data_IF_115325248853
#
_entry.id   IF_115325248853
#
_cell.length_a   1.000
_cell.length_b   1.000
_cell.length_c   1.000
_cell.angle_alpha   90.00
_cell.angle_beta   90.00
_cell.angle_gamma   90.00
#
_symmetry.space_group_name_H-M   'P 1'
#
loop_
_entity.id
_entity.type
_entity.pdbx_description
1 polymer ?
#
# COMPACT_ATOMS: atom_id res chain seq x y z
N UNK A 1 98.30 21.12 77.87
CA UNK A 1 97.63 21.86 76.73
C UNK A 1 96.66 20.67 75.93
N UNK A 2 96.23 19.40 76.68
CA UNK A 2 95.80 18.22 75.64
C UNK A 2 94.18 18.30 76.26
N UNK A 3 94.27 17.94 77.30
CA UNK A 3 93.06 18.02 77.98
C UNK A 3 91.56 18.48 77.37
N UNK A 4 91.65 20.04 77.48
CA UNK A 4 90.51 21.34 76.94
C UNK A 4 90.09 20.63 75.46
N UNK A 5 91.13 20.48 74.65
CA UNK A 5 91.34 19.95 73.34
C UNK A 5 90.79 18.53 72.89
N UNK A 6 90.71 17.71 73.48
CA UNK A 6 90.37 16.16 73.85
C UNK A 6 88.86 16.19 74.02
N UNK A 7 88.37 17.10 75.18
CA UNK A 7 87.29 17.55 75.85
C UNK A 7 86.37 18.03 74.67
N UNK A 8 86.40 19.21 73.92
CA UNK A 8 86.16 19.81 72.60
C UNK A 8 85.51 19.06 71.43
N UNK A 9 86.63 18.39 71.11
CA UNK A 9 86.66 17.24 69.97
C UNK A 9 85.42 16.43 70.64
N UNK A 10 85.46 16.03 71.81
CA UNK A 10 84.35 14.75 72.26
C UNK A 10 83.00 15.60 72.04
N UNK A 11 82.67 16.56 72.87
CA UNK A 11 81.49 17.39 72.76
C UNK A 11 81.10 17.55 70.95
N UNK A 12 81.79 17.98 70.00
CA UNK A 12 81.60 17.89 68.59
C UNK A 12 81.60 16.79 68.27
N UNK A 13 81.91 15.79 68.61
CA UNK A 13 81.65 14.70 68.21
C UNK A 13 79.74 14.27 68.48
N UNK A 14 79.86 14.24 69.45
CA UNK A 14 78.50 14.14 70.10
C UNK A 14 77.07 14.78 69.44
N UNK A 15 77.64 16.13 69.43
CA UNK A 15 76.49 17.18 68.59
C UNK A 15 76.45 16.41 67.30
N UNK A 16 77.48 16.11 66.63
CA UNK A 16 77.37 15.61 65.19
C UNK A 16 76.42 14.79 64.96
N UNK A 17 76.76 13.16 66.00
CA UNK A 17 76.13 12.07 65.87
C UNK A 17 74.41 12.79 66.26
N UNK A 18 74.00 13.61 66.77
CA UNK A 18 72.51 13.85 67.51
C UNK A 18 72.37 14.66 66.18
N UNK A 19 73.27 15.35 65.33
CA UNK A 19 72.47 16.01 64.15
C UNK A 19 72.11 14.96 63.27
N UNK A 20 73.22 13.95 63.19
CA UNK A 20 73.08 13.03 62.04
C UNK A 20 71.69 12.15 62.36
N UNK A 21 71.60 12.02 63.50
CA UNK A 21 69.92 11.70 63.58
C UNK A 21 69.14 11.70 63.43
N UNK A 22 68.55 13.21 63.80
CA UNK A 22 68.12 13.94 63.78
C UNK A 22 67.58 14.21 62.36
N UNK A 23 68.53 14.42 61.71
CA UNK A 23 68.49 14.21 60.03
C UNK A 23 67.78 12.74 59.48
N UNK A 24 68.77 12.22 60.15
CA UNK A 24 67.77 10.99 59.82
C UNK A 24 66.38 10.65 60.11
N UNK A 25 66.05 11.37 61.29
CA UNK A 25 64.50 10.88 61.52
C UNK A 25 63.80 11.46 60.75
N UNK A 26 64.17 13.32 60.27
CA UNK A 26 63.42 13.38 59.48
C UNK A 26 63.27 13.15 58.46
N UNK A 27 64.66 12.51 57.38
CA UNK A 27 64.09 11.77 56.37
C UNK A 27 63.41 10.73 56.12
N UNK A 28 63.77 10.27 57.28
CA UNK A 28 62.73 8.66 57.35
C UNK A 28 61.58 9.08 57.49
N UNK A 29 60.94 10.30 58.44
CA UNK A 29 59.42 11.23 58.03
C UNK A 29 59.12 11.01 56.96
N UNK A 30 59.62 12.23 56.50
CA UNK A 30 59.39 12.63 54.49
C UNK A 30 59.43 11.78 53.78
N UNK A 31 60.49 10.25 53.72
CA UNK A 31 60.34 9.51 52.73
C UNK A 31 58.61 8.61 52.91
N UNK A 32 58.33 8.53 54.41
CA UNK A 32 57.49 7.98 55.18
C UNK A 32 56.10 8.49 54.67
N UNK A 33 56.14 10.25 54.07
CA UNK A 33 55.14 10.91 54.02
C UNK A 33 54.75 10.92 52.39
N UNK A 34 56.10 10.94 51.91
CA UNK A 34 56.11 10.96 50.18
C UNK A 34 55.52 9.25 49.71
N UNK A 35 55.92 8.03 49.99
CA UNK A 35 55.55 6.82 49.81
C UNK A 35 54.04 7.00 49.97
N UNK A 36 53.43 7.25 51.20
CA UNK A 36 51.97 7.78 51.50
C UNK A 36 51.20 8.26 50.45
N UNK A 37 51.63 9.77 49.82
CA UNK A 37 50.95 10.91 49.47
C UNK A 37 51.21 9.69 47.61
N UNK A 38 52.77 9.19 47.15
CA UNK A 38 52.43 8.15 45.90
C UNK A 38 51.40 7.65 46.13
N UNK A 39 51.09 6.14 47.06
CA UNK A 39 50.26 5.85 46.88
C UNK A 39 48.66 5.96 46.99
N UNK A 40 48.18 7.66 47.76
CA UNK A 40 47.27 8.17 47.25
C UNK A 40 47.24 8.57 46.02
N UNK A 41 48.29 8.80 45.17
CA UNK A 41 48.14 9.24 43.77
C UNK A 41 47.89 8.38 43.01
N UNK A 42 48.12 7.04 42.89
CA UNK A 42 48.55 5.74 42.06
C UNK A 42 46.89 5.32 42.35
N UNK A 43 46.49 5.30 43.17
CA UNK A 43 44.63 4.85 43.85
C UNK A 43 43.72 5.94 42.84
N UNK A 44 44.23 7.07 43.21
CA UNK A 44 43.31 8.43 42.50
C UNK A 44 43.50 7.96 40.76
N UNK A 45 44.25 7.77 40.46
CA UNK A 45 45.39 7.42 38.97
C UNK A 45 44.23 6.06 38.98
N UNK A 46 44.28 4.95 39.12
CA UNK A 46 43.70 3.86 39.45
C UNK A 46 42.11 3.88 39.24
N UNK A 47 41.51 4.65 40.08
CA UNK A 47 40.10 5.04 40.42
C UNK A 47 39.89 5.85 38.84
N UNK A 48 40.45 6.94 38.48
CA UNK A 48 40.17 7.43 37.20
C UNK A 48 40.22 7.09 35.81
N UNK A 49 40.82 5.62 35.53
CA UNK A 49 41.08 5.05 34.60
C UNK A 49 39.78 3.92 34.63
N UNK A 50 39.67 3.40 35.67
CA UNK A 50 38.56 2.61 35.79
C UNK A 50 36.70 3.37 35.22
N UNK A 51 37.05 4.44 36.01
CA UNK A 51 36.06 5.07 35.86
C UNK A 51 35.76 5.81 34.51
N UNK A 52 37.22 5.89 33.67
CA UNK A 52 37.50 6.46 31.61
C UNK A 52 37.31 5.40 31.46
N UNK A 53 37.12 4.05 31.73
CA UNK A 53 37.05 2.80 30.85
C UNK A 53 35.71 2.66 30.76
N UNK A 54 34.59 2.69 32.06
CA UNK A 54 33.09 2.35 32.13
C UNK A 54 32.81 3.54 31.48
N UNK A 55 33.21 4.74 31.47
CA UNK A 55 32.70 6.29 30.74
C UNK A 55 32.66 5.35 28.87
N UNK A 56 34.06 4.81 28.65
CA UNK A 56 34.02 5.02 27.46
C UNK A 56 32.88 3.32 26.95
N UNK A 57 33.00 2.36 27.66
CA UNK A 57 32.10 0.83 27.31
C UNK A 57 30.47 1.68 27.25
N UNK A 58 30.46 2.37 28.43
CA UNK A 58 28.86 3.16 28.30
C UNK A 58 28.58 4.06 27.10
N UNK A 59 29.55 4.67 26.53
CA UNK A 59 29.07 5.44 25.29
C UNK A 59 29.16 4.80 23.98
N UNK A 60 30.24 3.72 23.71
CA UNK A 60 30.90 2.79 22.85
C UNK A 60 28.51 1.63 22.42
N UNK A 61 28.52 1.42 24.24
CA UNK A 61 26.83 1.19 23.85
C UNK A 61 25.94 1.97 23.50
N UNK A 62 25.81 3.16 24.00
CA UNK A 62 25.38 4.25 23.32
C UNK A 62 25.14 4.08 22.18
N UNK A 63 26.46 4.56 21.72
CA UNK A 63 26.73 4.65 19.79
C UNK A 63 26.19 3.47 19.08
N UNK A 64 26.32 2.14 19.57
CA UNK A 64 25.47 1.06 19.03
C UNK A 64 23.93 0.65 19.06
N UNK A 65 23.97 0.85 20.06
CA UNK A 65 22.31 1.23 20.00
C UNK A 65 21.59 2.18 19.13
N UNK A 66 22.32 3.14 18.84
CA UNK A 66 21.78 4.72 18.05
C UNK A 66 22.21 4.16 16.68
N UNK A 67 22.85 3.69 16.44
CA UNK A 67 23.03 3.30 14.72
C UNK A 67 21.90 2.09 14.46
N UNK A 68 21.90 1.12 15.07
CA UNK A 68 20.92 0.60 15.13
C UNK A 68 19.27 0.62 15.04
N UNK A 69 19.07 1.75 15.64
CA UNK A 69 17.87 2.59 16.29
C UNK A 69 17.77 3.44 14.56
N UNK A 70 18.60 3.85 14.28
CA UNK A 70 18.60 4.55 12.93
C UNK A 70 18.49 3.90 11.42
N UNK A 71 19.39 2.46 11.61
CA UNK A 71 18.94 1.43 10.81
C UNK A 71 17.61 0.97 10.57
N UNK A 72 16.88 0.56 11.62
CA UNK A 72 15.37 0.28 11.51
C UNK A 72 14.51 2.02 11.25
N UNK A 73 14.67 2.80 11.47
CA UNK A 73 14.15 4.23 10.89
C UNK A 73 14.02 4.28 9.62
N UNK A 74 15.27 3.69 8.78
CA UNK A 74 15.81 3.71 7.68
C UNK A 74 15.22 2.81 6.81
N UNK A 75 14.54 1.68 7.21
CA UNK A 75 14.26 0.68 6.89
C UNK A 75 12.71 0.91 6.90
N UNK A 76 12.08 1.36 8.05
CA UNK A 76 10.59 1.36 7.95
C UNK A 76 10.54 2.16 6.92
N UNK A 77 11.15 3.47 6.73
CA UNK A 77 10.84 4.54 5.85
C UNK A 77 11.03 4.00 4.56
N UNK A 78 11.74 3.59 3.69
CA UNK A 78 12.15 2.70 3.23
C UNK A 78 10.80 1.57 2.61
N UNK A 79 10.09 0.83 3.64
CA UNK A 79 9.02 -0.09 3.11
C UNK A 79 8.18 1.03 2.79
N UNK A 80 8.09 2.07 3.57
CA UNK A 80 6.77 2.98 3.56
C UNK A 80 6.46 3.42 1.98
N UNK A 81 8.02 4.39 1.75
CA UNK A 81 7.50 4.40 0.43
C UNK A 81 7.60 3.91 -0.71
N UNK A 82 7.97 3.11 -0.13
CA UNK A 82 7.28 1.62 -1.57
C UNK A 82 6.19 1.04 -1.63
N UNK A 83 5.45 0.91 -0.39
CA UNK A 83 3.97 0.97 -0.24
C UNK A 83 3.16 2.19 -0.69
N UNK A 84 3.78 3.46 -0.29
CA UNK A 84 3.35 4.41 -1.23
C UNK A 84 3.30 4.60 -2.64
N UNK A 85 4.58 4.38 -3.02
CA UNK A 85 4.68 4.03 -4.60
C UNK A 85 3.70 3.15 -5.17
N UNK A 86 3.58 1.89 -4.50
CA UNK A 86 3.17 0.72 -5.23
C UNK A 86 1.03 1.26 -5.04
N UNK A 87 0.58 1.96 -3.90
CA UNK A 87 -0.73 2.54 -4.12
C UNK A 87 -0.76 3.69 -4.70
N UNK A 88 0.36 4.42 -5.42
CA UNK A 88 0.02 5.45 -6.49
C UNK A 88 -0.29 5.09 -7.98
N UNK A 89 1.12 4.22 -8.05
CA UNK A 89 1.13 3.21 -9.51
C UNK A 89 -0.58 2.55 -9.31
N UNK A 90 -1.01 2.16 -8.65
CA UNK A 90 -2.15 1.42 -8.44
C UNK A 90 -3.53 2.35 -8.26
N UNK A 91 -3.87 3.70 -8.17
CA UNK A 91 -4.04 4.76 -8.89
C UNK A 91 -4.39 5.08 -9.88
N UNK A 92 -3.32 5.43 -10.31
CA UNK A 92 -2.84 5.71 -11.89
C UNK A 92 -3.28 4.51 -12.80
N UNK A 93 -3.10 3.56 -12.42
CA UNK A 93 -3.72 2.74 -13.48
C UNK A 93 -5.25 2.91 -13.61
N UNK A 94 -5.94 2.54 -12.08
CA UNK A 94 -7.48 2.85 -11.87
C UNK A 94 -8.09 3.85 -12.65
N UNK A 95 -7.16 4.96 -12.70
CA UNK A 95 -7.86 6.27 -13.57
C UNK A 95 -7.85 6.36 -14.86
N UNK A 96 -6.14 5.90 -15.30
CA UNK A 96 -6.09 5.07 -16.67
C UNK A 96 -7.19 4.56 -17.46
N UNK A 97 -7.50 3.34 -17.10
CA UNK A 97 -8.61 2.48 -17.02
C UNK A 97 -9.94 3.21 -16.86
N UNK A 98 -10.45 3.84 -15.86
CA UNK A 98 -11.62 4.84 -16.12
C UNK A 98 -11.67 5.62 -16.74
N UNK A 99 -10.96 6.52 -17.20
CA UNK A 99 -10.81 7.68 -18.27
C UNK A 99 -10.92 6.55 -20.18
N UNK A 100 -10.69 5.61 -19.91
CA UNK A 100 -10.80 4.71 -21.44
C UNK A 100 -12.24 4.09 -21.19
N UNK A 101 -12.64 4.14 -20.10
CA UNK A 101 -14.60 3.24 -20.16
C UNK A 101 -15.56 4.47 -20.39
N UNK A 102 -15.36 5.86 -20.71
CA UNK A 102 -16.42 7.15 -20.71
C UNK A 102 -17.13 6.52 -21.95
N UNK A 103 -17.80 6.40 -22.62
CA UNK A 103 -18.72 6.25 -23.88
C UNK A 103 -19.46 6.97 -23.54
N UNK A 104 -19.73 7.83 -25.02
CA UNK A 104 -21.03 8.44 -24.69
C UNK A 104 -21.65 7.92 -25.66
N UNK A 105 -23.13 7.63 -25.83
CA UNK A 105 -24.20 7.15 -25.86
C UNK A 105 -25.22 8.05 -26.25
N UNK A 106 -26.29 7.54 -27.01
CA UNK A 106 -27.54 8.81 -27.61
C UNK A 106 -28.46 8.56 -26.68
N UNK A 107 -28.61 7.34 -25.89
CA UNK A 107 -29.14 6.81 -24.33
C UNK A 107 -28.27 5.34 -23.19
N UNK A 108 -28.87 6.04 -22.34
CA UNK A 108 -28.17 4.78 -21.59
C UNK A 108 -29.04 4.79 -20.66
N UNK A 109 -29.59 2.91 -20.93
CA UNK A 109 -30.37 2.18 -19.89
C UNK A 109 -29.90 1.59 -18.52
N UNK A 110 -30.68 1.84 -17.77
CA UNK A 110 -30.12 0.98 -15.95
C UNK A 110 -30.09 -0.51 -16.10
N UNK A 111 -30.11 -1.34 -15.01
CA UNK A 111 -30.07 -2.19 -15.05
C UNK A 111 -31.73 -2.55 -14.29
N UNK A 112 -32.20 -1.88 -13.97
CA UNK A 112 -34.07 -1.80 -13.75
C UNK A 112 -34.77 -1.41 -14.57
N UNK A 113 -34.04 -0.76 -16.09
CA UNK A 113 -35.40 -0.29 -17.30
C UNK A 113 -35.47 -1.67 -17.92
N UNK A 114 -37.19 -1.33 -17.93
CA UNK A 114 -37.89 -2.20 -18.35
C UNK A 114 -38.07 -2.39 -19.92
N UNK A 115 -38.37 -3.30 -20.79
CA UNK A 115 -38.78 -3.27 -22.03
C UNK A 115 -39.47 -2.40 -22.41
N UNK A 116 -40.60 -1.87 -22.04
CA UNK A 116 -41.62 -0.59 -22.42
C UNK A 116 -40.82 0.18 -22.18
N UNK A 117 -39.77 0.91 -21.21
CA UNK A 117 -39.49 1.61 -21.09
C UNK A 117 -37.97 2.10 -22.56
N UNK A 118 -37.51 0.85 -23.14
CA UNK A 118 -37.11 0.94 -24.53
C UNK A 118 -37.72 0.80 -25.89
N UNK A 119 -38.89 0.65 -25.26
CA UNK A 119 -39.63 0.67 -26.66
C UNK A 119 -40.25 2.32 -26.77
N UNK A 120 -40.43 2.80 -25.63
CA UNK A 120 -40.76 4.04 -26.01
C UNK A 120 -40.04 5.24 -26.27
N UNK A 121 -38.36 4.78 -26.63
CA UNK A 121 -37.47 5.46 -27.37
C UNK A 121 -37.91 5.33 -28.74
N UNK A 122 -37.84 4.01 -28.94
CA UNK A 122 -38.23 3.23 -29.94
C UNK A 122 -39.31 3.36 -31.30
N UNK A 123 -40.50 3.97 -30.53
CA UNK A 123 -41.77 4.33 -30.83
C UNK A 123 -41.30 5.09 -32.15
N UNK A 124 -40.38 6.14 -31.95
CA UNK A 124 -40.58 7.08 -33.36
C UNK A 124 -40.14 6.57 -34.44
N UNK A 125 -39.08 5.68 -34.26
CA UNK A 125 -38.69 4.71 -35.47
C UNK A 125 -39.52 3.72 -36.09
N UNK A 126 -40.49 3.37 -35.11
CA UNK A 126 -41.17 2.43 -35.37
C UNK A 126 -42.58 2.80 -36.31
N UNK A 127 -42.76 4.03 -35.83
CA UNK A 127 -44.23 5.04 -36.69
C UNK A 127 -43.41 5.10 -37.84
N UNK A 128 -42.00 5.76 -38.20
CA UNK A 128 -41.26 5.97 -39.49
C UNK A 128 -41.09 4.99 -40.45
N UNK A 129 -40.83 3.77 -39.55
CA UNK A 129 -40.80 2.35 -40.07
C UNK A 129 -42.51 2.03 -41.21
N UNK A 130 -43.44 2.53 -40.15
CA UNK A 130 -44.83 2.22 -40.87
C UNK A 130 -45.15 2.65 -42.27
N UNK A 131 -44.53 3.95 -42.21
CA UNK A 131 -44.34 4.81 -43.30
C UNK A 131 -43.67 4.90 -44.50
N UNK A 132 -42.94 3.00 -44.57
CA UNK A 132 -41.75 3.33 -45.90
C UNK A 132 -40.48 3.13 -45.77
N UNK A 133 -40.03 3.15 -43.85
CA UNK A 133 -38.53 3.21 -43.89
C UNK A 133 -38.48 1.67 -43.43
N UNK A 134 -36.99 1.30 -43.47
CA UNK A 134 -36.39 -0.16 -42.60
C UNK A 134 -35.45 -0.12 -41.66
N UNK A 135 -35.97 -0.04 -40.58
CA UNK A 135 -35.83 -0.65 -39.02
C UNK A 135 -35.07 -1.49 -38.96
N UNK A 136 -33.77 -1.83 -38.56
CA UNK A 136 -32.79 -2.59 -38.09
C UNK A 136 -32.62 -2.19 -36.55
N UNK A 137 -33.02 -3.35 -35.57
CA UNK A 137 -33.06 -3.45 -34.47
C UNK A 137 -32.13 -4.70 -34.16
N UNK A 138 -30.73 -4.00 -33.57
CA UNK A 138 -29.72 -5.30 -33.16
C UNK A 138 -29.39 -5.16 -32.34
N UNK A 139 -29.15 -6.40 -30.86
CA UNK A 139 -28.93 -6.65 -30.01
C UNK A 139 -27.14 -7.38 -29.56
N UNK A 140 -26.35 -6.31 -29.40
CA UNK A 140 -24.58 -6.89 -29.45
C UNK A 140 -24.36 -6.55 -28.36
N UNK A 141 -23.41 -7.40 -27.48
CA UNK A 141 -22.73 -8.08 -26.14
C UNK A 141 -22.09 -9.30 -26.65
N UNK A 142 -21.53 -9.40 -25.21
CA UNK A 142 -21.05 -11.26 -24.72
C UNK A 142 -21.97 -11.83 -24.91
N UNK A 143 -21.85 -13.13 -24.44
CA UNK A 143 -22.73 -13.98 -24.32
C UNK A 143 -23.23 -14.03 -22.39
N UNK A 144 -24.22 -13.81 -22.43
CA UNK A 144 -24.85 -13.46 -21.09
C UNK A 144 -25.27 -11.90 -20.67
N UNK A 145 -25.20 -10.77 -21.80
CA UNK A 145 -25.19 -9.58 -22.02
C UNK A 145 -26.79 -8.99 -21.77
N UNK A 146 -27.52 -10.25 -22.16
CA UNK A 146 -28.98 -10.14 -22.07
C UNK A 146 -29.59 -9.98 -23.59
N UNK A 147 -28.85 -9.95 -24.57
CA UNK A 147 -29.10 -9.74 -25.77
C UNK A 147 -30.47 -10.55 -26.48
N UNK A 148 -30.93 -11.89 -26.21
CA UNK A 148 -31.99 -12.64 -26.25
C UNK A 148 -33.11 -12.56 -25.00
N UNK A 149 -32.64 -12.02 -24.16
CA UNK A 149 -33.92 -11.39 -22.72
C UNK A 149 -34.49 -10.07 -23.53
N UNK A 150 -33.44 -9.64 -23.69
CA UNK A 150 -33.96 -7.70 -24.81
C UNK A 150 -34.71 -7.70 -25.57
N UNK A 151 -34.80 -8.80 -26.82
CA UNK A 151 -35.26 -8.79 -27.60
C UNK A 151 -36.22 -10.24 -27.99
N UNK A 152 -36.06 -11.07 -27.28
CA UNK A 152 -37.00 -12.45 -27.51
C UNK A 152 -37.82 -12.40 -26.82
N UNK A 153 -36.92 -12.46 -25.56
CA UNK A 153 -37.98 -13.37 -24.29
C UNK A 153 -38.62 -12.62 -23.18
N UNK A 154 -38.05 -11.54 -23.21
CA UNK A 154 -38.68 -10.22 -22.05
C UNK A 154 -38.00 -10.88 -20.72
N UNK A 155 -38.27 -9.78 -19.94
CA UNK A 155 -37.57 -9.82 -18.72
C UNK A 155 -38.89 -9.73 -17.42
N UNK A 156 -38.60 -10.64 -16.55
CA UNK A 156 -39.68 -11.02 -15.34
C UNK A 156 -39.34 -10.12 -14.24
N UNK A 157 -40.25 -8.95 -14.40
CA UNK A 157 -40.12 -8.06 -13.21
C UNK A 157 -40.35 -8.16 -12.09
N UNK A 158 -40.26 -7.76 -10.76
CA UNK A 158 -39.92 -8.04 -9.53
C UNK A 158 -41.64 -8.25 -8.55
N UNK A 159 -42.83 -7.29 -9.61
CA UNK A 159 -43.66 -7.69 -9.47
C UNK A 159 -44.29 -8.42 -9.92
N UNK A 160 -43.76 -9.89 -10.45
CA UNK A 160 -44.55 -11.32 -11.14
C UNK A 160 -44.98 -10.86 -12.10
N UNK A 161 -45.06 -10.09 -13.08
CA UNK A 161 -45.32 -9.66 -14.09
C UNK A 161 -43.94 -10.05 -15.30
N UNK A 162 -44.54 -10.60 -16.39
CA UNK A 162 -43.69 -10.40 -17.40
C UNK A 162 -43.57 -9.66 -18.29
N UNK A 163 -42.33 -8.95 -18.48
CA UNK A 163 -42.33 -7.93 -19.75
C UNK A 163 -42.20 -8.94 -21.22
N UNK A 164 -42.58 -8.31 -22.00
CA UNK A 164 -42.19 -9.35 -23.15
C UNK A 164 -41.02 -8.98 -23.79
N UNK A 165 -40.29 -9.55 -25.16
CA UNK A 165 -39.38 -9.34 -25.75
C UNK A 165 -39.89 -8.11 -26.65
N UNK A 166 -38.72 -7.11 -27.18
CA UNK A 166 -38.87 -5.81 -27.26
C UNK A 166 -39.39 -6.25 -28.99
N UNK A 167 -39.30 -7.47 -29.60
CA UNK A 167 -39.49 -7.97 -31.04
C UNK A 167 -41.01 -7.85 -31.02
N UNK A 168 -41.61 -8.61 -29.85
CA UNK A 168 -42.78 -8.93 -29.19
C UNK A 168 -43.94 -8.06 -29.63
N UNK A 169 -43.29 -6.86 -28.36
CA UNK A 169 -43.62 -5.03 -28.84
C UNK A 169 -43.80 -4.55 -29.84
N UNK A 170 -42.30 -4.74 -30.41
CA UNK A 170 -42.70 -3.77 -31.86
C UNK A 170 -43.97 -4.14 -32.64
N UNK A 171 -43.99 -5.40 -32.88
CA UNK A 171 -44.77 -6.38 -33.59
C UNK A 171 -46.41 -5.85 -33.12
N UNK A 172 -46.43 -5.66 -31.90
CA UNK A 172 -47.76 -5.45 -31.56
C UNK A 172 -48.07 -4.28 -32.03
N UNK A 173 -47.07 -3.27 -31.70
CA UNK A 173 -47.19 -2.13 -32.02
C UNK A 173 -47.83 -1.61 -33.81
N UNK A 174 -46.71 -2.37 -34.58
CA UNK A 174 -47.30 -2.00 -35.75
C UNK A 174 -48.01 -2.74 -36.26
N UNK A 175 -48.80 -3.90 -35.74
CA UNK A 175 -49.66 -4.47 -36.08
C UNK A 175 -51.82 -3.72 -35.50
N UNK A 176 -51.29 -3.10 -34.17
CA UNK A 176 -52.02 -1.96 -34.27
C UNK A 176 -51.68 -0.98 -34.47
N UNK A 177 -51.23 0.05 -35.06
CA UNK A 177 -50.90 0.90 -35.65
C UNK A 177 -51.29 0.86 -37.11
N UNK A 178 -51.04 -0.29 -37.65
CA UNK A 178 -51.71 -0.79 -39.19
C UNK A 178 -53.66 -0.44 -39.69
N UNK A 179 -53.81 0.09 -40.60
CA UNK A 179 -54.92 0.12 -41.00
C UNK A 179 -55.37 -1.25 -41.46
N UNK A 180 -56.68 -1.50 -41.57
CA UNK A 180 -57.14 -2.85 -41.18
C UNK A 180 -57.12 -3.55 -42.84
N UNK A 181 -55.55 -3.15 -43.66
CA UNK A 181 -55.81 -3.83 -44.70
C UNK A 181 -53.89 -4.18 -45.18
N UNK A 182 -52.85 -4.03 -43.69
CA UNK A 182 -52.04 -4.27 -43.27
C UNK A 182 -51.33 -5.76 -43.09
N UNK A 183 -50.67 -6.36 -44.02
CA UNK A 183 -50.36 -7.87 -43.90
C UNK A 183 -48.86 -7.75 -43.21
N UNK A 184 -48.47 -8.94 -42.81
CA UNK A 184 -46.68 -9.17 -41.92
C UNK A 184 -46.67 -9.98 -42.23
N UNK A 185 -45.20 -10.35 -42.56
CA UNK A 185 -44.32 -11.44 -43.32
C UNK A 185 -43.36 -11.68 -42.41
N UNK A 186 -43.41 -12.54 -41.64
CA UNK A 186 -42.12 -13.09 -40.88
C UNK A 186 -41.78 -14.32 -41.47
N UNK A 187 -39.72 -13.68 -41.06
CA UNK A 187 -38.88 -14.86 -41.53
C UNK A 187 -38.21 -15.12 -40.45
N UNK A 188 -37.56 -15.93 -39.85
CA UNK A 188 -37.40 -16.52 -39.10
C UNK A 188 -35.39 -17.03 -39.49
N UNK A 189 -34.79 -16.85 -39.23
CA UNK A 189 -33.32 -17.10 -40.01
C UNK A 189 -32.17 -17.31 -38.95
N UNK A 190 -31.43 -18.63 -39.00
CA UNK A 190 -30.09 -18.53 -38.27
C UNK A 190 -29.08 -18.56 -38.71
N UNK A 191 -28.07 -17.58 -38.19
CA UNK A 191 -26.75 -17.64 -38.93
C UNK A 191 -25.27 -18.02 -37.89
N UNK A 192 -24.90 -19.48 -38.50
CA UNK A 192 -23.86 -20.25 -37.70
C UNK A 192 -23.05 -20.80 -38.30
N UNK A 193 -21.85 -20.88 -38.20
CA UNK A 193 -20.60 -21.38 -38.61
C UNK A 193 -20.45 -21.23 -40.49
N UNK A 194 -21.01 -20.03 -40.84
CA UNK A 194 -20.64 -19.60 -42.11
C UNK A 194 -22.40 -19.92 -43.19
N UNK A 195 -22.92 -20.31 -42.28
CA UNK A 195 -24.50 -20.97 -43.07
C UNK A 195 -25.46 -20.24 -42.52
N UNK A 196 -26.56 -19.75 -43.43
CA UNK A 196 -28.09 -19.65 -43.25
C UNK A 196 -29.09 -20.60 -43.08
N UNK A 197 -29.52 -20.39 -41.89
CA UNK A 197 -30.75 -21.67 -41.59
C UNK A 197 -32.17 -21.40 -41.41
N UNK A 198 -32.91 -21.73 -42.42
CA UNK A 198 -34.66 -21.41 -41.70
C UNK A 198 -34.76 -22.29 -40.63
N UNK A 199 -35.28 -21.40 -39.45
CA UNK A 199 -35.40 -21.83 -38.38
C UNK A 199 -36.87 -22.50 -38.09
N UNK A 200 -37.45 -22.09 -38.86
CA UNK A 200 -39.24 -22.92 -39.22
C UNK A 200 -38.84 -24.18 -39.80
N UNK A 201 -38.00 -24.12 -40.81
CA UNK A 201 -37.61 -25.29 -41.69
C UNK A 201 -37.24 -26.92 -40.48
N UNK A 202 -35.81 -26.29 -39.83
CA UNK A 202 -34.96 -27.00 -39.05
C UNK A 202 -35.58 -27.57 -37.68
N UNK A 203 -36.53 -26.94 -37.03
CA UNK A 203 -37.56 -27.13 -36.26
C UNK A 203 -38.10 -28.50 -36.02
N UNK A 204 -38.68 -28.86 -37.53
CA UNK A 204 -39.54 -30.14 -37.97
C UNK A 204 -38.30 -31.30 -38.46
N UNK A 205 -37.26 -31.45 -37.59
CA UNK A 205 -36.53 -32.10 -38.56
C UNK A 205 -34.79 -32.98 -37.63
N UNK A 206 -34.97 -32.33 -36.50
CA UNK A 206 -35.04 -32.57 -35.10
C UNK A 206 -35.38 -33.55 -34.59
N UNK A 207 -34.17 -34.92 -34.45
CA UNK A 207 -34.68 -36.26 -34.26
C UNK A 207 -35.31 -35.82 -32.80
#
# INVERSE_FOLDING_TARGET
MSFHHTYAIALLQEARVETSNMIGHVLEEANEAAALALNAMEFERKRAQELAASASEHYEKAQAEAVDALGRLASRNWLLRERLLHRLHCLGSKLHNFKHSIVELEQVFGPQTSNNDILEELIYFLDETIRSEILIISAYGESGSGGSTTLLRGIKLENGNADKGLMLQCLEHVLGAGTEASTVHATCVEVACDGVYDVAYWNRKAP
#
